data_IF_792022217503
#
_entry.id   IF_792022217503
#
_cell.length_a   1.000
_cell.length_b   1.000
_cell.length_c   1.000
_cell.angle_alpha   90.00
_cell.angle_beta   90.00
_cell.angle_gamma   90.00
#
_symmetry.space_group_name_H-M   'P 1'
#
loop_
_entity.id
_entity.type
_entity.pdbx_description
1 polymer ?
#
# COMPACT_ATOMS: atom_id res chain seq x y z
N UNK A 1 86.41 -36.18 -8.82
CA UNK A 1 84.49 -36.41 -8.02
C UNK A 1 84.09 -34.51 -7.97
N UNK A 2 83.19 -33.87 -8.47
CA UNK A 2 82.77 -32.77 -8.10
C UNK A 2 81.25 -32.88 -7.71
N UNK A 3 80.96 -32.45 -6.62
CA UNK A 3 80.11 -32.23 -5.82
C UNK A 3 79.24 -30.76 -6.52
N UNK A 4 78.29 -31.05 -7.14
CA UNK A 4 77.49 -29.31 -7.81
C UNK A 4 76.43 -29.37 -6.93
N UNK A 5 76.16 -28.23 -5.62
CA UNK A 5 75.73 -27.86 -4.97
C UNK A 5 74.73 -27.21 -6.15
N UNK A 6 73.03 -27.99 -5.61
CA UNK A 6 71.69 -27.31 -5.90
C UNK A 6 71.11 -26.42 -5.31
N UNK A 7 71.38 -24.81 -5.03
CA UNK A 7 69.97 -23.70 -4.65
C UNK A 7 69.17 -23.57 -5.03
N UNK A 8 68.63 -24.19 -4.61
CA UNK A 8 66.67 -24.07 -4.50
C UNK A 8 66.58 -23.23 -3.70
N UNK A 9 66.11 -22.29 -5.15
CA UNK A 9 65.32 -20.60 -4.59
C UNK A 9 63.65 -20.81 -4.54
N UNK A 10 63.28 -21.00 -2.80
CA UNK A 10 61.99 -21.38 -2.94
C UNK A 10 61.45 -19.68 -3.16
N UNK A 11 60.87 -19.77 -4.21
CA UNK A 11 60.02 -18.41 -4.55
C UNK A 11 58.88 -18.06 -3.32
N UNK A 12 58.72 -17.43 -2.43
CA UNK A 12 57.01 -17.29 -1.88
C UNK A 12 56.00 -16.41 -2.51
N UNK A 13 55.70 -16.78 -3.32
CA UNK A 13 54.11 -16.51 -4.24
C UNK A 13 53.17 -15.80 -3.34
N UNK A 14 52.95 -14.62 -3.13
CA UNK A 14 52.36 -14.10 -2.31
C UNK A 14 51.17 -13.45 -2.89
N UNK A 15 50.00 -14.80 -3.06
CA UNK A 15 48.67 -14.19 -3.44
C UNK A 15 47.82 -13.40 -2.57
N UNK A 16 47.88 -11.97 -3.04
CA UNK A 16 46.93 -11.13 -2.57
C UNK A 16 45.41 -11.71 -3.36
N UNK A 17 44.75 -12.49 -1.70
CA UNK A 17 43.11 -12.68 -2.26
C UNK A 17 42.26 -11.14 -2.29
N UNK A 18 42.21 -10.80 -3.21
CA UNK A 18 41.12 -9.52 -3.53
C UNK A 18 40.15 -9.63 -3.23
N UNK A 19 39.26 -9.90 -1.70
CA UNK A 19 37.88 -10.28 -1.12
C UNK A 19 37.22 -9.04 -2.54
N UNK A 20 36.74 -9.39 -3.19
CA UNK A 20 35.90 -7.96 -3.80
C UNK A 20 34.78 -8.17 -2.73
N UNK A 21 34.49 -7.45 -1.70
CA UNK A 21 33.00 -7.49 -0.92
C UNK A 21 32.21 -6.58 -1.97
N UNK A 22 31.36 -7.73 -2.74
CA UNK A 22 30.17 -7.51 -3.44
C UNK A 22 29.51 -6.92 -2.27
N UNK A 23 29.49 -5.77 -2.16
CA UNK A 23 27.80 -4.88 -1.44
C UNK A 23 26.92 -5.09 -2.25
N UNK A 24 26.19 -6.39 -1.56
CA UNK A 24 25.01 -7.18 -1.92
C UNK A 24 23.84 -5.75 -1.15
N UNK A 25 23.48 -4.83 -2.45
CA UNK A 25 23.13 -3.94 -2.14
C UNK A 25 21.06 -4.97 -1.35
N UNK A 26 21.24 -4.21 -0.32
CA UNK A 26 20.17 -5.27 0.65
C UNK A 26 18.71 -5.00 -0.20
N UNK A 27 18.30 -5.65 -0.58
CA UNK A 27 17.26 -5.85 -1.44
C UNK A 27 16.18 -4.72 -0.41
N UNK A 28 15.33 -3.96 -0.65
CA UNK A 28 14.73 -3.44 0.57
C UNK A 28 12.84 -4.59 0.93
N UNK A 29 12.74 -4.69 1.53
CA UNK A 29 11.27 -5.09 1.98
C UNK A 29 10.28 -4.81 1.48
N UNK A 30 9.46 -5.62 1.43
CA UNK A 30 8.20 -5.07 0.70
C UNK A 30 6.84 -5.03 1.37
N UNK A 31 6.62 -3.66 1.21
CA UNK A 31 5.27 -2.93 2.03
C UNK A 31 4.29 -3.40 0.69
N UNK A 32 3.41 -3.99 1.45
CA UNK A 32 2.22 -4.39 0.58
C UNK A 32 0.83 -3.40 0.98
N UNK A 33 0.32 -2.84 -0.29
CA UNK A 33 -1.13 -1.93 -0.06
C UNK A 33 -1.94 -2.76 -0.80
N UNK A 34 -3.07 -3.66 -0.38
CA UNK A 34 -4.21 -3.85 -1.08
C UNK A 34 -5.07 -2.00 -1.49
N UNK A 35 -5.71 -2.70 -2.90
CA UNK A 35 -6.64 -1.73 -3.45
C UNK A 35 -7.63 -2.84 -3.89
N UNK A 36 -9.03 -2.48 -3.01
CA UNK A 36 -10.23 -3.02 -3.28
C UNK A 36 -11.12 -2.37 -4.31
N UNK A 37 -11.63 -2.51 -4.98
CA UNK A 37 -12.33 -1.67 -5.91
C UNK A 37 -13.35 -1.56 -7.38
N UNK A 38 -13.68 -0.82 -7.62
CA UNK A 38 -14.60 -1.34 -9.06
C UNK A 38 -13.62 -0.55 -10.50
N UNK A 39 -13.07 -1.65 -10.99
CA UNK A 39 -11.97 -1.68 -12.03
C UNK A 39 -12.30 -2.26 -13.06
N UNK A 40 -13.62 -2.92 -13.56
CA UNK A 40 -14.57 -3.12 -14.61
C UNK A 40 -15.80 -2.72 -14.84
N UNK A 41 -16.38 -2.95 -15.83
CA UNK A 41 -17.90 -2.97 -15.65
C UNK A 41 -18.35 -0.68 -15.85
N UNK A 42 -19.58 -0.80 -16.09
CA UNK A 42 -19.71 0.98 -16.21
C UNK A 42 -19.08 1.93 -14.94
N UNK A 43 -18.98 1.52 -14.02
CA UNK A 43 -17.77 2.48 -13.08
C UNK A 43 -16.48 2.13 -13.21
N UNK A 44 -16.24 1.62 -13.99
CA UNK A 44 -14.57 0.80 -13.63
C UNK A 44 -13.86 2.21 -13.52
N UNK A 45 -14.02 3.59 -14.46
CA UNK A 45 -13.13 4.51 -14.49
C UNK A 45 -12.58 5.06 -13.08
N UNK A 46 -13.44 4.72 -12.14
CA UNK A 46 -13.19 5.47 -10.46
C UNK A 46 -12.21 4.38 -10.04
N UNK A 47 -12.50 3.49 -10.09
CA UNK A 47 -11.62 2.17 -9.12
C UNK A 47 -10.04 2.45 -10.63
N UNK A 48 -10.14 2.40 -11.62
CA UNK A 48 -8.84 2.53 -12.45
C UNK A 48 -8.16 3.59 -12.19
N UNK A 49 -8.84 4.79 -12.30
CA UNK A 49 -8.24 5.84 -11.79
C UNK A 49 -7.37 6.17 -10.39
N UNK A 50 -8.39 5.42 -9.67
CA UNK A 50 -7.34 5.32 -8.03
C UNK A 50 -6.70 4.86 -8.07
N UNK A 51 -6.80 3.11 -8.50
CA UNK A 51 -5.57 2.14 -8.82
C UNK A 51 -4.13 2.91 -9.31
N UNK A 52 -4.89 3.32 -10.63
CA UNK A 52 -3.28 4.40 -11.00
C UNK A 52 -2.55 5.17 -10.52
N UNK A 53 -3.08 6.09 -10.06
CA UNK A 53 -2.68 7.00 -9.06
C UNK A 53 -2.22 6.21 -7.69
N UNK A 54 -2.47 4.97 -7.28
CA UNK A 54 -1.70 4.41 -6.10
C UNK A 54 -0.50 3.93 -6.72
N UNK A 55 -0.47 3.32 -8.15
CA UNK A 55 0.55 2.50 -8.79
C UNK A 55 1.84 3.57 -8.88
N UNK A 56 1.18 4.76 -9.65
CA UNK A 56 2.50 5.59 -9.91
C UNK A 56 3.15 6.00 -8.74
N UNK A 57 2.27 6.08 -7.40
CA UNK A 57 2.48 6.99 -6.12
C UNK A 57 3.53 6.05 -5.66
N UNK A 58 3.31 4.65 -5.54
CA UNK A 58 4.48 3.45 -5.03
C UNK A 58 5.20 3.62 -6.10
N UNK A 59 5.52 3.65 -7.13
CA UNK A 59 6.46 3.65 -8.34
C UNK A 59 7.38 5.01 -7.72
N UNK A 60 6.98 6.24 -7.88
CA UNK A 60 7.84 7.29 -7.37
C UNK A 60 8.57 6.99 -6.06
N UNK A 61 7.78 6.58 -5.23
CA UNK A 61 8.09 6.76 -3.88
C UNK A 61 9.54 5.43 -3.85
N UNK A 62 9.67 4.11 -5.00
CA UNK A 62 10.65 3.31 -4.68
C UNK A 62 11.80 3.82 -5.38
N UNK A 63 11.48 4.97 -6.68
CA UNK A 63 12.25 5.47 -7.61
C UNK A 63 13.30 6.37 -6.34
N UNK A 64 12.63 6.73 -5.41
CA UNK A 64 13.25 7.66 -4.48
C UNK A 64 13.89 6.60 -3.41
N UNK A 65 13.64 5.54 -3.39
CA UNK A 65 14.64 4.36 -2.97
C UNK A 65 14.03 3.59 -1.43
N UNK A 66 12.03 4.04 -1.62
CA UNK A 66 11.37 3.08 -0.68
C UNK A 66 11.04 4.09 0.28
N UNK A 67 10.44 3.43 1.28
CA UNK A 67 9.33 4.14 2.33
C UNK A 67 10.52 3.28 3.68
N UNK A 68 10.95 4.36 4.29
CA UNK A 68 11.83 3.66 5.82
C UNK A 68 10.56 3.84 6.89
N UNK A 69 10.52 2.69 7.54
CA UNK A 69 9.63 2.58 8.56
C UNK A 69 10.56 1.70 9.99
N UNK A 70 11.00 2.29 11.00
CA UNK A 70 11.85 2.31 11.63
C UNK A 70 13.44 2.54 11.26
N UNK A 71 14.22 0.93 11.27
CA UNK A 71 15.48 0.87 10.81
C UNK A 71 15.33 -0.06 9.35
N UNK A 72 14.04 -0.07 9.28
CA UNK A 72 13.49 -1.09 7.67
C UNK A 72 13.18 -0.11 6.49
N UNK A 73 13.78 -0.22 5.32
CA UNK A 73 13.40 0.55 3.93
C UNK A 73 12.58 -0.65 3.24
N UNK A 74 11.69 0.01 2.54
CA UNK A 74 10.40 -0.84 2.11
C UNK A 74 10.57 -0.21 0.76
N UNK A 75 10.15 -1.26 -0.13
CA UNK A 75 9.55 -0.88 -1.69
C UNK A 75 8.00 -1.18 -1.14
N UNK A 76 7.45 -0.11 -2.06
CA UNK A 76 5.63 0.03 -2.26
C UNK A 76 5.18 -0.85 -3.19
N UNK A 77 4.30 -1.66 -3.02
CA UNK A 77 3.70 -3.03 -3.88
C UNK A 77 2.34 -2.47 -3.59
N UNK A 78 1.54 -2.37 -4.64
CA UNK A 78 0.17 -2.28 -4.87
C UNK A 78 -0.41 -3.43 -5.28
N UNK A 79 -1.54 -4.08 -4.56
CA UNK A 79 -2.10 -5.90 -4.77
C UNK A 79 -3.87 -4.82 -5.43
N UNK A 80 -4.05 -4.92 -6.50
CA UNK A 80 -5.31 -4.46 -6.62
C UNK A 80 -6.44 -5.64 -6.65
N UNK A 81 -7.72 -5.38 -6.66
CA UNK A 81 -8.88 -6.47 -6.47
C UNK A 81 -9.89 -5.67 -7.37
N UNK A 82 -10.57 -6.51 -8.00
CA UNK A 82 -11.39 -5.91 -8.82
C UNK A 82 -13.06 -6.14 -7.80
N UNK A 83 -13.77 -5.54 -7.04
CA UNK A 83 -14.92 -5.94 -6.57
C UNK A 83 -15.97 -6.13 -7.62
N UNK A 84 -15.91 -5.41 -8.73
CA UNK A 84 -17.27 -5.09 -9.81
C UNK A 84 -18.74 -4.25 -9.23
N UNK A 85 -18.22 -3.61 -8.14
CA UNK A 85 -19.27 -3.07 -7.50
C UNK A 85 -20.20 -3.79 -6.85
N UNK A 86 -19.58 -4.87 -6.58
CA UNK A 86 -20.47 -6.06 -5.73
C UNK A 86 -20.07 -6.27 -4.34
N UNK A 87 -21.25 -5.88 -3.61
CA UNK A 87 -20.32 -5.85 -1.99
C UNK A 87 -20.05 -7.53 -1.98
N UNK A 88 -20.24 -8.38 -1.86
CA UNK A 88 -19.97 -9.73 -2.10
C UNK A 88 -18.29 -9.95 -2.53
N UNK A 89 -18.40 -9.35 -3.30
CA UNK A 89 -16.88 -9.25 -3.79
C UNK A 89 -16.17 -8.84 -3.52
N UNK A 90 -16.83 -7.45 -2.59
CA UNK A 90 -15.72 -6.49 -1.77
C UNK A 90 -15.06 -7.44 -0.88
N UNK A 91 -15.81 -7.80 0.25
CA UNK A 91 -15.63 -8.98 1.40
C UNK A 91 -15.14 -9.78 0.73
N UNK A 92 -15.05 -10.77 -0.69
CA UNK A 92 -13.98 -11.59 -0.89
C UNK A 92 -12.76 -11.01 -1.14
N UNK A 93 -12.56 -9.82 -1.62
CA UNK A 93 -10.82 -8.80 -1.89
C UNK A 93 -10.51 -8.52 -0.70
N UNK A 94 -11.59 -8.19 0.43
CA UNK A 94 -11.01 -7.99 1.78
C UNK A 94 -10.14 -9.16 2.18
N UNK A 95 -10.81 -10.31 2.14
CA UNK A 95 -10.81 -11.94 3.21
C UNK A 95 -9.23 -12.12 2.21
N UNK A 96 -9.06 -11.94 0.71
CA UNK A 96 -7.76 -11.75 -0.08
C UNK A 96 -6.78 -11.39 1.08
N UNK A 97 -7.12 -9.79 0.81
CA UNK A 97 -6.28 -9.28 1.50
C UNK A 97 -5.60 -9.68 2.58
N UNK A 98 -6.60 -9.97 3.70
CA UNK A 98 -6.11 -10.99 5.13
C UNK A 98 -5.85 -12.12 4.88
N UNK A 99 -5.62 -13.06 4.03
CA UNK A 99 -4.84 -14.08 3.73
C UNK A 99 -3.46 -13.60 3.37
N UNK A 100 -3.40 -12.98 2.36
CA UNK A 100 -1.72 -12.32 1.76
C UNK A 100 -1.00 -11.66 2.76
N UNK A 101 -1.79 -11.44 3.96
CA UNK A 101 -1.15 -11.08 4.92
C UNK A 101 -0.69 -9.37 4.89
N UNK A 102 -1.90 -8.88 3.90
CA UNK A 102 -1.91 -6.93 3.92
C UNK A 102 -2.86 -6.36 4.71
N UNK A 103 -2.38 -5.62 5.88
CA UNK A 103 -3.28 -4.58 6.66
C UNK A 103 -3.48 -3.55 6.31
N UNK A 104 -3.34 -2.95 5.43
CA UNK A 104 -3.20 -1.67 4.78
C UNK A 104 -4.39 -2.08 3.21
N UNK A 105 -5.54 -1.37 3.52
CA UNK A 105 -6.10 -1.27 1.88
C UNK A 105 -6.63 0.12 1.55
N UNK A 106 -6.81 -0.22 0.40
CA UNK A 106 -7.51 1.63 0.15
C UNK A 106 -8.53 0.77 -0.51
N UNK A 107 -9.83 1.78 -0.50
CA UNK A 107 -11.38 1.74 -1.04
C UNK A 107 -11.96 0.50 0.44
N UNK A 108 -13.17 -0.02 -0.03
CA UNK A 108 -14.07 0.44 -1.52
C UNK A 108 -14.37 1.36 -1.90
N UNK A 109 -14.51 1.42 -3.26
CA UNK A 109 -15.26 2.80 -3.78
C UNK A 109 -16.56 3.46 -3.83
N UNK A 110 -17.46 2.43 -2.64
CA UNK A 110 -18.63 2.26 -2.94
C UNK A 110 -19.67 2.62 -1.54
N UNK A 111 -20.12 2.85 -1.11
CA UNK A 111 -20.70 2.95 0.27
C UNK A 111 -20.99 1.68 0.54
N UNK A 112 -21.80 0.76 0.07
CA UNK A 112 -22.24 -0.54 -0.11
C UNK A 112 -20.86 -1.62 0.48
N UNK A 113 -20.31 -1.21 -0.65
CA UNK A 113 -19.01 -2.42 -0.39
C UNK A 113 -17.85 -1.84 0.96
N UNK A 114 -17.69 -0.50 1.38
CA UNK A 114 -17.13 -0.04 2.36
C UNK A 114 -17.86 -0.73 3.70
N UNK A 115 -19.12 -0.41 4.06
CA UNK A 115 -19.89 -1.18 4.83
C UNK A 115 -19.43 -2.85 5.01
N UNK A 116 -20.13 -3.42 4.40
CA UNK A 116 -19.98 -4.63 4.01
C UNK A 116 -18.89 -5.04 4.32
N UNK A 117 -17.78 -4.60 3.99
CA UNK A 117 -16.39 -5.05 4.30
C UNK A 117 -15.78 -4.92 5.72
N UNK A 118 -16.36 -4.38 6.51
CA UNK A 118 -16.21 -3.45 7.75
C UNK A 118 -15.88 -5.01 9.01
N UNK A 119 -16.90 -6.12 8.40
CA UNK A 119 -16.55 -7.02 9.67
C UNK A 119 -15.05 -7.64 9.67
N UNK A 120 -15.06 -7.92 8.33
CA UNK A 120 -13.82 -8.70 7.71
C UNK A 120 -12.47 -7.86 8.01
N UNK A 121 -12.65 -7.08 8.28
CA UNK A 121 -11.36 -5.97 8.30
C UNK A 121 -11.26 -5.79 9.65
N UNK A 122 -12.35 -5.43 10.96
CA UNK A 122 -12.09 -5.50 12.40
C UNK A 122 -11.81 -7.03 12.33
N UNK A 123 -12.26 -7.78 12.08
CA UNK A 123 -12.11 -9.57 12.82
C UNK A 123 -10.07 -9.73 12.07
N UNK A 124 -9.64 -9.08 11.07
CA UNK A 124 -8.18 -9.57 10.54
C UNK A 124 -7.17 -8.00 11.06
N UNK A 125 -7.82 -7.17 11.59
CA UNK A 125 -6.88 -6.15 11.89
C UNK A 125 -6.54 -5.00 10.36
N UNK A 126 -7.31 -5.23 9.41
CA UNK A 126 -6.71 -4.72 8.66
C UNK A 126 -7.51 -2.76 8.41
N UNK A 127 -6.30 -1.89 8.71
CA UNK A 127 -7.09 0.03 8.45
C UNK A 127 -7.08 -0.32 6.48
N UNK A 128 -8.66 0.21 6.77
CA UNK A 128 -8.64 0.50 4.75
C UNK A 128 -9.17 1.88 5.63
N UNK A 129 -9.30 2.34 3.94
CA UNK A 129 -9.61 3.71 3.57
C UNK A 129 -10.62 3.99 2.26
N UNK A 130 -11.66 4.00 2.75
CA UNK A 130 -13.06 3.76 1.53
C UNK A 130 -13.15 4.73 1.32
N UNK A 131 -13.19 5.24 -0.17
CA UNK A 131 -13.95 6.60 -0.55
C UNK A 131 -15.58 6.00 -0.37
N UNK A 132 -16.21 6.34 0.26
CA UNK A 132 -17.80 6.39 1.12
C UNK A 132 -17.33 7.24 1.72
N UNK A 133 -18.87 7.82 1.75
CA UNK A 133 -19.55 8.94 3.07
C UNK A 133 -20.49 8.51 4.08
N UNK A 134 -20.98 7.32 4.67
CA UNK A 134 -21.78 7.15 5.93
C UNK A 134 -20.99 7.32 7.17
N UNK A 135 -21.53 8.33 7.91
CA UNK A 135 -20.76 8.30 8.73
C UNK A 135 -20.35 7.22 9.81
N UNK A 136 -21.43 6.25 9.85
CA UNK A 136 -21.32 4.85 10.88
C UNK A 136 -20.42 4.17 10.55
N UNK A 137 -19.58 4.68 8.98
CA UNK A 137 -18.47 3.77 8.74
C UNK A 137 -17.06 4.44 9.66
N UNK A 138 -17.27 5.75 10.52
CA UNK A 138 -15.82 6.04 11.39
C UNK A 138 -16.18 6.75 12.18
N UNK A 139 -17.50 6.29 12.96
CA UNK A 139 -17.44 6.13 14.57
C UNK A 139 -17.79 5.14 15.27
N UNK A 140 -17.84 5.21 16.82
CA UNK A 140 -17.90 4.14 17.72
C UNK A 140 -18.83 3.05 17.35
N UNK A 141 -19.16 2.07 17.72
CA UNK A 141 -17.89 1.32 18.46
C UNK A 141 -16.60 1.48 17.41
N UNK A 142 -15.27 1.38 17.73
CA UNK A 142 -13.89 1.83 16.89
C UNK A 142 -14.38 1.48 15.44
N UNK A 143 -13.99 1.79 14.37
CA UNK A 143 -13.89 1.18 13.20
C UNK A 143 -12.24 1.13 12.73
N UNK A 144 -11.50 0.01 11.85
CA UNK A 144 -10.61 0.27 11.19
C UNK A 144 -11.02 0.98 10.03
N UNK A 145 -12.10 1.67 9.33
CA UNK A 145 -12.55 2.33 8.80
C UNK A 145 -11.54 4.28 8.90
N UNK A 146 -10.77 4.37 8.06
CA UNK A 146 -10.37 5.74 8.01
C UNK A 146 -10.32 6.69 7.04
N UNK A 147 -11.07 8.11 7.37
CA UNK A 147 -12.11 9.12 6.75
C UNK A 147 -10.36 9.35 6.22
N UNK A 148 -10.40 9.18 4.49
CA UNK A 148 -9.10 10.30 3.91
C UNK A 148 -9.53 11.34 3.26
N UNK A 149 -10.82 11.53 3.28
CA UNK A 149 -11.34 12.57 2.90
C UNK A 149 -12.09 13.72 3.67
N UNK A 150 -12.86 14.83 2.88
CA UNK A 150 -13.98 15.69 3.68
C UNK A 150 -15.52 14.98 3.60
N UNK A 151 -15.56 14.17 4.31
CA UNK A 151 -17.20 13.45 3.80
C UNK A 151 -18.38 14.44 4.03
N UNK A 152 -19.55 14.77 3.43
CA UNK A 152 -20.93 15.06 3.02
C UNK A 152 -21.23 15.85 4.18
N UNK A 153 -21.40 14.92 5.83
CA UNK A 153 -21.57 15.57 6.64
C UNK A 153 -20.80 16.63 7.40
N UNK A 154 -19.65 16.60 6.94
CA UNK A 154 -18.86 17.68 7.43
C UNK A 154 -19.24 19.41 6.39
N UNK A 155 -19.14 19.00 5.35
CA UNK A 155 -19.16 20.18 4.18
C UNK A 155 -20.62 20.35 4.49
N UNK A 156 -21.37 19.43 4.37
CA UNK A 156 -23.19 20.09 3.81
C UNK A 156 -23.31 21.09 5.10
N UNK A 157 -23.04 20.94 5.75
CA UNK A 157 -23.84 21.79 7.16
C UNK A 157 -22.99 23.41 6.75
N UNK A 158 -21.39 23.29 6.34
CA UNK A 158 -20.58 24.42 6.17
C UNK A 158 -21.56 24.73 4.71
N UNK A 159 -21.62 24.59 3.87
CA UNK A 159 -22.35 24.92 2.23
C UNK A 159 -23.54 25.65 2.76
N UNK A 160 -24.71 24.95 3.10
CA UNK A 160 -25.53 25.45 3.57
C UNK A 160 -25.82 26.99 4.44
N UNK A 161 -24.74 26.60 5.66
CA UNK A 161 -25.21 27.69 6.69
C UNK A 161 -24.49 28.99 5.24
N UNK A 162 -23.01 29.11 4.21
CA UNK A 162 -23.12 29.99 3.73
C UNK A 162 -23.99 30.15 2.41
N UNK A 163 -24.74 29.37 2.21
CA UNK A 163 -25.41 29.53 1.05
C UNK A 163 -26.46 30.39 1.40
N UNK A 164 -27.38 30.14 2.86
CA UNK A 164 -28.29 31.28 3.83
C UNK A 164 -27.75 32.20 3.82
N UNK A 165 -26.74 32.55 4.27
CA UNK A 165 -26.06 33.69 5.16
C UNK A 165 -25.88 34.81 4.05
N UNK A 166 -25.55 34.54 2.72
CA UNK A 166 -24.67 35.11 2.05
C UNK A 166 -25.40 35.13 0.53
N UNK A 167 -26.11 34.06 -0.18
CA UNK A 167 -26.69 34.00 -1.06
C UNK A 167 -28.31 33.75 -0.92
N UNK A 168 -29.35 34.26 0.44
CA UNK A 168 -30.29 34.10 0.12
C UNK A 168 -31.37 32.77 0.53
N UNK A 169 -30.31 31.79 0.01
CA UNK A 169 -31.51 30.58 -0.17
C UNK A 169 -31.88 30.20 0.84
N UNK A 170 -33.17 29.87 0.67
CA UNK A 170 -34.35 29.57 2.14
C UNK A 170 -34.44 27.76 2.45
#
# INVERSE_FOLDING_TARGET
MKRRNFLATTGLSLVLAVTASSAAWAENAKLKIGFVGVTSGPAAAWGISNQRSMETRAAWLNELGGVKIGDVTYDVEIVPFDDQKDPKRAIAGMEKMAQDGIHYVVGPNVDDGAAAVRPVAEQNGIMYFPYAFPKELYTAPASNAILGMVANYQSGPAIYKYLMENKGVK
#
